data_IF_310905606707
#
_entry.id   IF_310905606707
#
_cell.length_a   1.000
_cell.length_b   1.000
_cell.length_c   1.000
_cell.angle_alpha   90.00
_cell.angle_beta   90.00
_cell.angle_gamma   90.00
#
_symmetry.space_group_name_H-M   'P 1'
#
loop_
_entity.id
_entity.type
_entity.pdbx_description
1 polymer ?
#
# COMPACT_ATOMS: atom_id res chain seq x y z
N UNK A 1 -17.34 2.47 -4.06
CA UNK A 1 -17.04 2.27 -2.54
C UNK A 1 -17.43 0.50 -2.63
N UNK A 2 -17.31 -0.29 -1.35
CA UNK A 2 -17.54 -1.63 -1.60
C UNK A 2 -18.98 -1.70 -1.86
N UNK A 3 -19.54 -2.35 -2.43
CA UNK A 3 -21.32 -3.21 -2.40
C UNK A 3 -21.35 -3.96 -1.36
N UNK A 4 -20.56 -5.06 -1.53
CA UNK A 4 -20.58 -6.69 -0.74
C UNK A 4 -19.47 -7.06 0.20
N UNK A 5 -20.24 -8.13 0.97
CA UNK A 5 -18.71 -8.72 1.67
C UNK A 5 -19.31 -10.09 1.59
N UNK A 6 -17.97 -10.64 1.41
CA UNK A 6 -17.14 -11.87 1.10
C UNK A 6 -16.73 -12.97 2.21
N UNK A 7 -17.15 -13.70 1.77
CA UNK A 7 -16.77 -14.79 3.01
C UNK A 7 -15.67 -15.74 2.50
N UNK A 8 -14.86 -15.09 3.60
CA UNK A 8 -12.89 -15.74 3.00
C UNK A 8 -13.13 -17.17 3.16
N UNK A 9 -13.90 -18.05 3.66
CA UNK A 9 -13.90 -19.61 4.23
C UNK A 9 -13.76 -19.77 3.01
N UNK A 10 -14.65 -19.53 1.78
CA UNK A 10 -15.46 -20.05 0.61
C UNK A 10 -14.52 -19.26 -0.51
N UNK A 11 -13.56 -17.72 -0.37
CA UNK A 11 -12.60 -17.36 -1.40
C UNK A 11 -11.49 -18.22 -1.30
N UNK A 12 -10.64 -17.56 -0.29
CA UNK A 12 -9.29 -18.09 0.35
C UNK A 12 -9.15 -19.87 1.05
N UNK A 13 -10.40 -20.34 1.30
CA UNK A 13 -10.40 -21.69 2.30
C UNK A 13 -9.82 -21.16 3.36
N UNK A 14 -9.73 -20.63 4.17
CA UNK A 14 -9.31 -19.71 5.30
C UNK A 14 -10.39 -20.43 6.80
N UNK A 15 -9.54 -21.46 7.65
CA UNK A 15 -10.59 -22.13 8.79
C UNK A 15 -11.54 -21.68 9.10
N UNK A 16 -11.19 -19.69 9.63
CA UNK A 16 -12.23 -19.45 10.47
C UNK A 16 -12.65 -18.06 9.10
N UNK A 17 -14.25 -17.81 8.80
CA UNK A 17 -14.96 -17.35 8.26
C UNK A 17 -15.04 -15.99 8.79
N UNK A 18 -14.44 -15.23 7.87
CA UNK A 18 -14.50 -13.40 8.04
C UNK A 18 -14.99 -13.05 6.72
N UNK A 19 -16.05 -11.96 7.24
CA UNK A 19 -16.76 -11.42 5.74
C UNK A 19 -15.64 -9.75 5.70
N UNK A 20 -15.52 -9.20 4.98
CA UNK A 20 -14.20 -9.01 4.43
C UNK A 20 -15.21 -8.17 2.84
N UNK A 21 -14.95 -6.69 2.67
CA UNK A 21 -15.77 -6.02 2.28
C UNK A 21 -15.18 -5.74 0.33
N UNK A 22 -15.45 -6.28 0.00
CA UNK A 22 -14.89 -6.21 -1.66
C UNK A 22 -15.75 -5.41 -2.59
N UNK A 23 -14.92 -4.50 -3.54
CA UNK A 23 -15.82 -3.81 -4.46
C UNK A 23 -16.36 -4.09 -5.68
N UNK A 24 -17.55 -3.74 -5.96
CA UNK A 24 -18.12 -3.92 -6.96
C UNK A 24 -17.85 -3.75 -8.87
N UNK A 25 -17.04 -2.70 -8.61
CA UNK A 25 -16.68 -1.85 -10.13
C UNK A 25 -15.45 -2.57 -10.11
N UNK A 26 -14.75 -2.89 -11.46
CA UNK A 26 -13.54 -2.92 -11.96
C UNK A 26 -12.69 -1.75 -12.02
N UNK A 27 -10.98 -1.83 -11.84
CA UNK A 27 -10.36 -0.64 -11.78
C UNK A 27 -8.86 -1.43 -12.40
N UNK A 28 -8.37 -0.58 -13.62
CA UNK A 28 -7.29 -1.26 -13.98
C UNK A 28 -6.17 -1.14 -13.14
N UNK A 29 -6.40 -0.79 -11.51
CA UNK A 29 -5.23 -1.07 -10.59
C UNK A 29 -5.47 -2.50 -9.97
N UNK A 30 -6.50 -3.07 -10.35
CA UNK A 30 -7.05 -4.07 -9.56
C UNK A 30 -6.58 -5.05 -9.80
N UNK A 31 -5.21 -6.35 -9.39
CA UNK A 31 -4.27 -7.27 -10.05
C UNK A 31 -4.70 -8.17 -10.74
N UNK A 32 -4.21 -8.95 -11.35
CA UNK A 32 -4.55 -9.96 -12.48
C UNK A 32 -5.25 -11.19 -11.10
N UNK A 33 -5.78 -12.41 -11.63
CA UNK A 33 -6.67 -13.42 -10.46
C UNK A 33 -5.23 -14.29 -11.49
N UNK A 34 -4.56 -15.08 -10.42
CA UNK A 34 -3.66 -15.73 -10.42
C UNK A 34 -4.35 -17.20 -9.91
N UNK A 35 -4.82 -18.02 -10.71
CA UNK A 35 -6.12 -19.50 -10.75
C UNK A 35 -4.87 -20.46 -9.93
N UNK A 36 -3.72 -20.47 -10.02
CA UNK A 36 -3.01 -21.44 -9.41
C UNK A 36 -2.32 -21.41 -7.90
N UNK A 37 -2.71 -19.77 -7.39
CA UNK A 37 -2.32 -19.36 -6.08
C UNK A 37 -2.71 -20.02 -5.02
N UNK A 38 -1.98 -21.05 -4.27
CA UNK A 38 -2.25 -21.24 -2.57
C UNK A 38 -2.00 -20.55 -2.06
N UNK A 39 -2.99 -20.48 -0.88
CA UNK A 39 -3.02 -19.45 0.54
C UNK A 39 -2.29 -19.95 1.56
N UNK A 40 -1.61 -19.70 2.20
CA UNK A 40 -1.76 -19.35 3.48
C UNK A 40 -2.54 -19.28 4.71
N UNK A 41 -3.13 -20.21 5.27
CA UNK A 41 -4.33 -19.63 6.40
C UNK A 41 -4.01 -18.16 6.98
N UNK A 42 -2.60 -18.66 7.99
CA UNK A 42 -2.80 -17.43 9.01
C UNK A 42 -2.16 -16.51 8.25
N UNK A 43 -1.21 -16.29 7.24
CA UNK A 43 -0.41 -15.29 6.43
C UNK A 43 -2.24 -14.15 6.01
N UNK A 44 -2.87 -15.31 5.15
CA UNK A 44 -3.43 -14.95 4.29
C UNK A 44 -5.06 -13.97 5.69
N UNK A 45 -5.06 -14.78 6.70
CA UNK A 45 -6.13 -14.42 7.85
C UNK A 45 -5.96 -13.06 8.13
N UNK A 46 -4.39 -12.78 8.42
CA UNK A 46 -3.84 -11.82 8.82
C UNK A 46 -3.83 -10.35 7.80
N UNK A 47 -4.11 -10.57 6.72
CA UNK A 47 -4.07 -9.63 5.94
C UNK A 47 -5.66 -9.37 5.62
N UNK A 48 -6.26 -9.85 5.70
CA UNK A 48 -8.06 -9.92 5.77
C UNK A 48 -8.05 -9.42 6.71
N UNK A 49 -7.77 -9.37 8.10
CA UNK A 49 -7.90 -8.29 9.29
C UNK A 49 -7.56 -6.86 9.00
N UNK A 50 -6.77 -6.52 7.56
CA UNK A 50 -5.87 -5.12 7.53
C UNK A 50 -6.98 -4.58 6.74
N UNK A 51 -7.54 -5.65 5.35
CA UNK A 51 -8.51 -5.32 5.01
C UNK A 51 -10.12 -4.97 5.49
N UNK A 52 -10.21 -5.49 6.38
CA UNK A 52 -11.44 -5.23 6.89
C UNK A 52 -11.71 -4.36 8.14
N UNK A 53 -10.74 -4.37 8.86
CA UNK A 53 -10.72 -3.59 9.84
C UNK A 53 -9.70 -2.08 9.79
N UNK A 54 -8.97 -1.98 8.40
CA UNK A 54 -7.96 -1.03 8.46
C UNK A 54 -6.73 -1.11 9.26
N UNK A 55 -6.71 -2.40 9.93
CA UNK A 55 -5.04 -2.84 10.32
C UNK A 55 -3.83 -2.39 9.29
N UNK A 56 -2.35 -1.83 10.04
CA UNK A 56 -1.89 -1.93 9.27
C UNK A 56 -1.20 -2.88 9.95
N UNK A 57 -0.44 -3.87 8.48
CA UNK A 57 -0.10 -5.27 8.33
C UNK A 57 0.95 -5.00 7.91
N UNK A 58 2.08 -6.21 8.40
CA UNK A 58 3.49 -5.97 8.08
C UNK A 58 4.03 -7.63 7.54
N UNK A 59 3.87 -8.28 6.56
CA UNK A 59 4.06 -9.12 6.18
C UNK A 59 6.09 -9.75 6.33
N UNK A 60 5.95 -10.41 6.96
CA UNK A 60 7.93 -10.78 6.88
C UNK A 60 7.93 -12.16 6.77
N UNK A 61 8.81 -12.23 5.89
CA UNK A 61 9.43 -13.72 5.63
C UNK A 61 11.04 -13.74 4.74
N UNK A 62 11.45 -14.65 4.44
CA UNK A 62 12.87 -14.69 3.63
C UNK A 62 12.49 -14.16 1.96
N UNK A 63 13.59 -13.70 1.51
CA UNK A 63 13.23 -13.09 -0.03
C UNK A 63 12.88 -14.10 -1.13
N UNK A 64 12.10 -13.95 -1.70
CA UNK A 64 11.55 -14.66 -2.82
C UNK A 64 10.38 -15.40 -2.25
N UNK A 65 9.42 -15.63 -1.17
CA UNK A 65 8.53 -16.37 -0.33
C UNK A 65 6.81 -15.77 -0.93
N UNK A 66 6.46 -14.71 -1.63
CA UNK A 66 5.68 -14.59 -2.35
C UNK A 66 5.20 -13.54 -1.06
N UNK A 67 5.76 -12.65 -0.36
CA UNK A 67 5.03 -11.86 0.55
C UNK A 67 4.01 -10.58 -0.16
N UNK A 68 4.60 -9.73 -1.14
CA UNK A 68 3.81 -8.89 -2.12
C UNK A 68 2.81 -9.60 -2.57
N UNK A 69 3.48 -10.79 -3.55
CA UNK A 69 2.25 -11.51 -4.65
C UNK A 69 0.93 -11.74 -3.72
N UNK A 70 1.52 -11.97 -2.14
CA UNK A 70 0.28 -12.81 -1.27
C UNK A 70 -0.82 -11.63 -0.73
N UNK A 71 -0.31 -10.41 -0.91
CA UNK A 71 -1.02 -9.24 -0.51
C UNK A 71 -2.06 -8.98 -1.99
N UNK A 72 -0.96 -9.00 -2.97
CA UNK A 72 -1.86 -8.90 -4.63
C UNK A 72 -2.96 -9.69 -4.69
N UNK A 73 -2.94 -10.71 -4.42
CA UNK A 73 -3.75 -11.90 -5.05
C UNK A 73 -4.93 -11.80 -3.98
N UNK A 74 -4.76 -11.66 -2.92
CA UNK A 74 -6.04 -11.34 -1.88
C UNK A 74 -6.94 -9.55 -2.60
N UNK A 75 -5.95 -8.86 -2.84
CA UNK A 75 -7.02 -7.70 -3.10
C UNK A 75 -7.27 -8.22 -4.75
N UNK A 76 -6.75 -8.85 -5.67
CA UNK A 76 -7.64 -9.17 -6.89
C UNK A 76 -8.75 -10.13 -6.19
N UNK A 77 -8.90 -11.10 -5.86
CA UNK A 77 -10.05 -11.42 -5.38
C UNK A 77 -11.39 -10.54 -4.52
N UNK A 78 -10.92 -9.64 -4.17
CA UNK A 78 -11.27 -8.85 -2.95
C UNK A 78 -12.12 -7.88 -4.23
N UNK A 79 -11.40 -7.93 -5.33
CA UNK A 79 -11.54 -6.55 -6.29
C UNK A 79 -11.34 -5.22 -5.99
N UNK A 80 -10.31 -5.07 -4.98
CA UNK A 80 -9.33 -4.02 -4.27
C UNK A 80 -8.50 -3.62 -5.35
N UNK A 81 -8.47 -2.49 -5.57
CA UNK A 81 -7.10 -1.57 -6.39
C UNK A 81 -6.09 -1.71 -5.46
N UNK A 82 -4.97 -2.10 -5.82
CA UNK A 82 -3.55 -2.28 -5.32
C UNK A 82 -2.59 -1.73 -5.93
N UNK A 83 -1.43 -1.03 -5.43
CA UNK A 83 -0.90 -0.56 -5.80
C UNK A 83 1.04 -0.89 -4.74
N UNK A 84 1.85 -1.35 -5.33
CA UNK A 84 3.01 -1.71 -4.80
C UNK A 84 4.36 -0.73 -4.89
N UNK A 85 5.08 -0.25 -4.11
CA UNK A 85 6.01 0.60 -4.21
C UNK A 85 7.23 -0.26 -3.65
N UNK A 86 8.35 -0.48 -4.01
CA UNK A 86 9.70 -1.48 -3.68
C UNK A 86 10.18 0.07 -3.35
N UNK A 87 10.41 0.00 -1.82
CA UNK A 87 11.40 0.72 -1.09
C UNK A 87 13.30 0.75 -0.83
N UNK A 88 13.12 0.47 -2.29
CA UNK A 88 14.69 0.48 -2.57
C UNK A 88 15.58 2.14 -2.54
N UNK A 89 16.91 1.89 -2.08
CA UNK A 89 17.22 3.49 -1.72
C UNK A 89 16.85 4.01 -3.12
N UNK A 90 16.90 3.74 -3.99
CA UNK A 90 16.64 5.02 -5.19
C UNK A 90 15.06 5.34 -5.05
N UNK A 91 14.41 5.12 -4.22
CA UNK A 91 13.32 6.17 -3.94
C UNK A 91 13.47 7.11 -2.89
N UNK A 92 13.12 8.71 -3.48
CA UNK A 92 13.30 9.74 -2.93
C UNK A 92 12.07 10.20 -2.08
N UNK A 93 11.82 10.93 -0.99
CA UNK A 93 10.88 11.77 -0.38
C UNK A 93 10.11 12.52 -1.46
N UNK A 94 10.89 13.09 -2.53
CA UNK A 94 10.03 13.85 -3.69
C UNK A 94 9.41 12.91 -4.48
N UNK A 95 9.56 11.32 -4.98
CA UNK A 95 9.07 10.86 -5.52
C UNK A 95 7.95 10.35 -4.97
N UNK A 96 7.51 10.46 -3.39
CA UNK A 96 6.51 9.82 -2.69
C UNK A 96 5.53 11.05 -2.58
N UNK A 97 5.97 12.51 -1.99
CA UNK A 97 4.88 13.32 -1.99
C UNK A 97 4.95 13.83 -3.18
N UNK A 98 5.56 14.13 -4.10
CA UNK A 98 5.33 15.32 -4.94
C UNK A 98 6.60 16.37 -4.95
N UNK A 99 6.64 16.80 -6.13
CA UNK A 99 7.64 18.12 -6.27
C UNK A 99 6.78 19.01 -7.25
N UNK A 100 7.50 20.15 -7.15
CA UNK A 100 7.36 21.49 -8.33
C UNK A 100 7.51 21.25 -9.33
N UNK A 101 7.29 21.08 -10.22
CA UNK A 101 7.33 21.28 -11.84
C UNK A 101 7.12 22.44 -12.54
N UNK A 102 7.80 22.83 -13.43
CA UNK A 102 7.44 23.77 -14.64
C UNK A 102 6.91 23.48 -15.70
N UNK A 103 5.74 24.00 -15.91
CA UNK A 103 4.48 23.65 -17.34
C UNK A 103 4.40 25.12 -17.54
N UNK A 104 4.57 24.68 -19.03
CA UNK A 104 4.03 25.77 -20.35
C UNK A 104 2.64 25.57 -20.26
N UNK A 105 1.89 26.83 -20.08
CA UNK A 105 0.78 27.02 -20.26
C UNK A 105 0.57 28.60 -20.74
N UNK A 106 -0.21 28.60 -21.73
CA UNK A 106 -0.53 29.77 -23.04
C UNK A 106 1.29 30.50 -23.03
N UNK A 107 2.19 29.95 -23.53
CA UNK A 107 3.72 30.05 -23.90
C UNK A 107 4.25 30.77 -22.37
N UNK A 108 3.47 30.70 -21.20
CA UNK A 108 4.13 31.50 -19.63
C UNK A 108 4.47 29.94 -19.34
N UNK A 109 5.63 30.14 -18.55
CA UNK A 109 6.27 28.76 -17.73
C UNK A 109 5.48 29.10 -16.18
N UNK A 110 4.89 28.53 -16.33
CA UNK A 110 4.25 28.47 -14.27
C UNK A 110 4.95 26.76 -13.72
N UNK A 111 5.44 27.39 -12.31
CA UNK A 111 5.40 26.00 -11.72
C UNK A 111 3.79 25.75 -10.97
N UNK A 112 4.03 24.32 -11.21
CA UNK A 112 2.81 22.94 -10.61
C UNK A 112 3.50 22.23 -9.95
N UNK A 113 2.51 22.17 -8.74
CA UNK A 113 2.78 21.22 -7.98
C UNK A 113 2.72 19.58 -9.05
N UNK A 114 3.07 18.82 -8.88
CA UNK A 114 3.04 17.37 -9.35
C UNK A 114 2.74 16.61 -8.14
N UNK A 115 1.70 15.89 -7.89
CA UNK A 115 1.54 14.85 -6.73
C UNK A 115 2.01 13.68 -6.69
N UNK A 116 2.82 13.52 -6.27
CA UNK A 116 3.30 12.16 -5.80
C UNK A 116 2.66 11.13 -5.46
N UNK A 117 2.61 9.57 -5.44
CA UNK A 117 1.82 8.55 -5.58
C UNK A 117 1.57 8.28 -3.93
N UNK A 118 2.45 8.91 -2.78
CA UNK A 118 1.68 8.36 -2.15
C UNK A 118 0.16 9.76 -1.39
N UNK A 119 0.27 10.64 -1.69
CA UNK A 119 -0.94 11.91 -1.67
C UNK A 119 -2.09 11.47 -2.34
N UNK A 120 -1.89 10.73 -3.36
CA UNK A 120 -2.75 10.09 -4.04
C UNK A 120 -3.60 9.15 -3.58
N UNK A 121 -2.27 7.88 -3.41
CA UNK A 121 -3.23 6.57 -2.76
C UNK A 121 -3.90 7.04 -1.22
N UNK A 122 -3.38 8.05 -0.95
CA UNK A 122 -4.21 7.91 0.97
C UNK A 122 -5.98 8.50 0.34
N UNK A 123 -6.05 9.35 -0.64
CA UNK A 123 -7.40 10.15 -1.15
C UNK A 123 -7.80 8.78 -1.82
N UNK A 124 -7.61 8.00 -2.32
CA UNK A 124 -8.14 6.80 -3.21
C UNK A 124 -8.69 5.67 -2.14
N UNK A 125 -9.11 4.67 -2.64
CA UNK A 125 -9.89 3.68 -2.20
C UNK A 125 -9.02 2.36 -2.67
N UNK A 126 -8.10 2.69 -2.19
CA UNK A 126 -6.59 1.81 -2.93
C UNK A 126 -6.40 0.82 -1.72
N UNK A 127 -5.56 -0.33 -1.88
CA UNK A 127 -4.23 -0.91 -1.28
C UNK A 127 -2.92 -0.47 -1.41
N UNK A 128 -2.39 -0.15 -0.94
CA UNK A 128 -0.78 0.06 -0.79
C UNK A 128 0.18 -0.58 -0.13
N UNK A 129 1.25 -1.23 -1.08
CA UNK A 129 1.90 -2.09 -0.65
C UNK A 129 3.33 -1.38 -0.80
N UNK A 130 3.69 -1.27 0.64
CA UNK A 130 5.65 -0.97 0.73
C UNK A 130 6.16 -2.62 0.71
N UNK A 131 6.99 -2.43 -0.68
CA UNK A 131 7.65 -3.47 -0.71
C UNK A 131 9.17 -3.40 -0.08
N UNK A 132 9.78 -4.45 0.67
CA UNK A 132 11.05 -4.17 1.16
C UNK A 132 11.20 -3.01 2.19
N UNK A 133 9.86 -3.03 3.19
CA UNK A 133 10.00 -2.06 4.08
C UNK A 133 11.22 -1.69 4.91
N UNK A 134 11.72 -2.46 4.73
CA UNK A 134 13.65 -2.70 5.93
C UNK A 134 14.60 -2.11 5.14
N UNK A 135 14.49 -1.74 3.68
CA UNK A 135 15.62 -1.61 2.68
C UNK A 135 14.88 0.18 2.64
N UNK A 136 14.02 1.06 3.44
CA UNK A 136 13.76 2.20 2.88
C UNK A 136 14.58 2.99 3.28
N UNK A 137 14.95 4.06 2.70
CA UNK A 137 15.23 5.09 3.16
C UNK A 137 15.23 5.97 4.58
N UNK A 138 16.02 6.66 5.35
CA UNK A 138 15.45 7.46 6.84
C UNK A 138 14.46 8.20 6.63
N UNK A 139 14.41 9.65 5.63
CA UNK A 139 13.81 10.21 5.19
C UNK A 139 12.45 10.12 4.39
N UNK A 140 12.64 8.81 3.71
CA UNK A 140 10.97 8.18 3.04
C UNK A 140 10.94 7.77 4.05
N UNK A 141 11.05 6.90 5.12
CA UNK A 141 10.55 6.14 6.62
C UNK A 141 9.84 6.83 7.16
N UNK A 142 10.32 8.50 7.32
CA UNK A 142 9.94 8.98 8.45
C UNK A 142 8.24 9.88 7.79
N UNK A 143 8.49 9.78 6.31
CA UNK A 143 6.97 10.43 6.42
C UNK A 143 6.11 9.09 6.20
N UNK A 144 6.79 8.11 5.82
CA UNK A 144 5.38 6.84 5.53
C UNK A 144 5.20 6.35 7.35
N UNK A 145 6.37 6.94 8.16
CA UNK A 145 5.62 6.77 9.37
C UNK A 145 4.14 7.39 9.90
N UNK A 146 4.36 8.82 9.56
CA UNK A 146 3.25 9.55 9.79
C UNK A 146 1.99 9.00 9.44
N UNK A 147 1.93 8.15 8.29
CA UNK A 147 0.63 7.91 7.38
C UNK A 147 0.30 6.36 8.37
N UNK A 148 1.03 5.87 9.09
CA UNK A 148 0.70 4.80 9.56
C UNK A 148 0.51 5.18 11.35
N UNK A 149 0.83 5.99 11.42
CA UNK A 149 -0.34 6.78 13.22
C UNK A 149 -1.66 6.19 13.31
N UNK A 150 -2.43 6.20 14.04
CA UNK A 150 -3.16 5.89 14.17
C UNK A 150 -4.44 6.59 13.39
N UNK A 151 -4.10 8.67 13.39
CA UNK A 151 -5.40 8.84 12.19
C UNK A 151 -4.40 9.10 10.50
N UNK A 152 -3.42 8.53 10.65
CA UNK A 152 -2.69 8.21 9.39
C UNK A 152 -2.72 9.68 8.22
N UNK A 153 -2.98 10.85 9.15
CA UNK A 153 -2.89 11.73 7.98
C UNK A 153 -1.30 12.54 7.69
N UNK A 154 -1.76 12.77 6.43
CA UNK A 154 -0.24 13.36 5.94
C UNK A 154 -0.06 14.97 5.95
N UNK A 155 0.53 15.65 6.39
CA UNK A 155 1.16 17.04 5.91
C UNK A 155 2.04 17.05 4.84
N UNK A 156 0.89 18.16 3.57
CA UNK A 156 2.45 18.47 2.86
C UNK A 156 2.51 19.82 2.92
N UNK A 157 3.49 20.29 3.28
CA UNK A 157 4.24 21.29 4.04
C UNK A 157 4.27 22.24 3.08
N UNK A 158 4.71 22.07 1.43
CA UNK A 158 5.22 22.84 1.12
C UNK A 158 3.64 23.61 0.31
N UNK A 159 2.14 22.78 0.39
CA UNK A 159 0.84 22.88 0.14
C UNK A 159 0.53 23.61 1.32
N UNK A 160 0.86 23.55 2.41
CA UNK A 160 0.42 23.96 3.67
C UNK A 160 -0.95 23.41 3.89
N UNK A 161 -1.56 22.02 3.78
CA UNK A 161 -2.56 21.14 3.52
C UNK A 161 -2.11 19.58 4.24
N UNK A 162 -3.48 19.36 4.66
CA UNK A 162 -3.29 18.32 5.21
C UNK A 162 -4.73 17.33 4.56
N UNK A 163 -3.81 15.77 4.46
CA UNK A 163 -4.32 14.67 3.83
C UNK A 163 -5.31 14.01 4.56
N UNK A 164 -6.39 13.84 5.17
CA UNK A 164 -7.02 13.06 5.74
C UNK A 164 -7.28 11.80 4.91
N UNK A 165 -6.83 10.19 5.14
CA UNK A 165 -7.18 9.18 4.50
C UNK A 165 -8.23 8.94 4.07
N UNK A 166 -8.80 8.35 2.58
CA UNK A 166 -10.19 7.83 2.17
C UNK A 166 -10.55 6.36 3.29
N UNK A 167 -11.56 6.37 3.72
CA UNK A 167 -11.96 4.94 4.67
C UNK A 167 -11.84 3.96 4.07
N UNK A 168 -11.87 3.79 2.95
CA UNK A 168 -11.40 2.49 1.89
C UNK A 168 -9.76 2.53 1.40
N UNK A 169 -8.97 3.45 2.00
CA UNK A 169 -7.87 3.60 1.68
C UNK A 169 -6.81 1.95 2.81
N UNK A 170 -6.27 1.25 2.33
CA UNK A 170 -4.98 0.28 3.13
C UNK A 170 -3.73 0.22 2.91
N UNK A 171 -3.13 0.22 3.78
CA UNK A 171 -1.82 -0.33 3.31
C UNK A 171 -0.80 -1.30 4.07
N UNK A 172 -0.22 -1.96 3.93
CA UNK A 172 0.69 -2.81 3.94
C UNK A 172 2.12 -3.09 3.88
N UNK A 173 2.81 -3.87 4.40
CA UNK A 173 4.21 -3.65 4.07
C UNK A 173 4.63 -5.10 3.96
N UNK A 174 5.86 -5.11 3.38
CA UNK A 174 6.55 -6.43 3.43
C UNK A 174 8.07 -6.35 3.73
N UNK A 175 8.74 -6.69 4.52
CA UNK A 175 9.86 -6.97 4.98
C UNK A 175 10.94 -8.38 4.68
N UNK A 176 12.01 -8.22 4.76
CA UNK A 176 13.07 -9.30 4.66
C UNK A 176 13.94 -9.59 5.97
N UNK A 177 13.86 -9.02 6.64
CA UNK A 177 14.49 -8.54 8.24
C UNK A 177 14.18 -8.23 9.41
N UNK A 178 14.13 -8.96 10.59
CA UNK A 178 13.10 -7.99 11.38
C UNK A 178 13.40 -6.74 11.95
N UNK A 179 13.97 -6.04 11.11
CA UNK A 179 14.31 -4.50 11.36
C UNK A 179 15.77 -4.48 12.04
N UNK A 180 16.99 -5.66 11.50
CA UNK A 180 18.09 -5.41 11.55
C UNK A 180 18.66 -5.00 10.82
N UNK A 181 18.24 -4.66 9.68
CA UNK A 181 18.75 -4.02 8.15
C UNK A 181 19.59 -4.99 7.90
N UNK A 182 20.41 -5.19 6.48
CA UNK A 182 21.62 -6.36 5.97
C UNK A 182 22.89 -5.97 6.99
N UNK A 183 22.73 -7.05 6.99
CA UNK A 183 24.35 -7.54 7.78
C UNK A 183 25.78 -6.75 7.33
N UNK A 184 25.34 -6.27 6.09
CA UNK A 184 26.50 -5.72 5.21
C UNK A 184 26.73 -4.49 5.36
N UNK A 185 25.86 -3.66 6.38
CA UNK A 185 25.71 -2.62 6.70
C UNK A 185 25.40 -1.34 5.49
N UNK A 186 24.85 -1.76 4.44
CA UNK A 186 24.39 -0.62 3.37
C UNK A 186 22.95 -0.55 3.30
N UNK A 187 22.20 -0.79 4.43
CA UNK A 187 21.13 -0.59 4.83
C UNK A 187 20.68 -0.12 6.33
#
# INVERSE_FOLDING_TARGET
KPIKEIDSSKLFGTSKKIMVPSFSQKSDLVPEIDKGYVFDDATTTSILMGFKYNKKVLVQGLHGTGKSSHIEQIAARLNWPCLRINLDGHISRFDLLGKDGITLKDQKQITTFKEGLLPWAIKNPVALVLDEYDAGRPDVMFVIQRVLEAEGKLTLLDQNSIITPNPFFRIFGTCNTLGLGDTSGLY
#
